data_IF_762164506548
#
_entry.id   IF_762164506548
#
_cell.length_a   1.000
_cell.length_b   1.000
_cell.length_c   1.000
_cell.angle_alpha   90.00
_cell.angle_beta   90.00
_cell.angle_gamma   90.00
#
_symmetry.space_group_name_H-M   'P 1'
#
loop_
_entity.id
_entity.type
_entity.pdbx_description
1 polymer ?
#
# COMPACT_ATOMS: atom_id res chain seq x y z
N UNK A 1 18.59 26.48 -0.51
CA UNK A 1 17.57 25.92 -0.47
C UNK A 1 17.00 26.07 0.60
N UNK A 2 15.40 26.49 1.05
CA UNK A 2 14.77 26.52 2.30
C UNK A 2 14.49 25.10 2.77
N UNK A 3 14.22 25.31 4.02
CA UNK A 3 13.50 23.89 5.13
C UNK A 3 12.28 23.35 3.94
N UNK A 4 11.62 24.04 3.74
CA UNK A 4 10.41 23.31 2.86
C UNK A 4 10.86 22.94 1.96
N UNK A 5 11.67 23.14 0.66
CA UNK A 5 12.10 22.68 -0.19
C UNK A 5 12.73 20.87 0.44
N UNK A 6 13.59 21.14 1.64
CA UNK A 6 14.27 19.52 1.97
C UNK A 6 13.53 18.71 2.71
N UNK A 7 12.24 19.42 3.12
CA UNK A 7 10.72 18.33 3.71
C UNK A 7 10.43 17.84 2.25
N UNK A 8 9.82 18.69 1.68
CA UNK A 8 8.64 18.18 0.21
C UNK A 8 9.76 17.20 0.06
N UNK A 9 11.11 17.02 -0.44
CA UNK A 9 12.37 15.87 -0.92
C UNK A 9 12.24 14.67 -0.01
N UNK A 10 11.47 14.64 1.39
CA UNK A 10 11.68 13.87 2.47
C UNK A 10 10.63 13.09 2.24
N UNK A 11 9.16 14.11 2.11
CA UNK A 11 7.80 13.24 1.65
C UNK A 11 7.75 12.78 0.53
N UNK A 12 8.57 13.23 -0.57
CA UNK A 12 8.30 12.20 -1.98
C UNK A 12 8.85 10.92 -1.81
N UNK A 13 10.31 11.14 -0.95
CA UNK A 13 11.14 9.88 -0.49
C UNK A 13 10.29 8.69 0.37
N UNK A 14 9.44 9.44 1.48
CA UNK A 14 7.80 8.63 1.80
C UNK A 14 7.08 8.06 0.90
N UNK A 15 6.63 8.73 0.49
CA UNK A 15 5.62 8.13 -1.36
C UNK A 15 6.18 7.23 -1.67
N UNK A 16 7.62 7.05 -2.05
CA UNK A 16 8.06 6.39 -2.86
C UNK A 16 8.06 4.62 -2.17
N UNK A 17 8.45 5.20 -0.79
CA UNK A 17 8.42 3.81 0.15
C UNK A 17 7.51 2.96 0.30
N UNK A 18 6.08 4.06 0.63
CA UNK A 18 4.81 3.28 0.68
C UNK A 18 4.89 2.72 -0.33
N UNK A 19 4.60 3.45 -1.47
CA UNK A 19 4.58 3.00 -2.78
C UNK A 19 4.93 1.40 -3.14
N UNK A 20 6.52 1.17 -2.82
CA UNK A 20 7.20 0.05 -2.99
C UNK A 20 6.58 -1.04 -2.26
N UNK A 21 6.39 -0.49 -0.58
CA UNK A 21 5.88 -1.56 0.23
C UNK A 21 4.55 -2.22 -0.14
N UNK A 22 3.83 -1.51 -0.78
CA UNK A 22 2.55 -1.82 -0.75
C UNK A 22 2.71 -2.54 -2.48
N UNK A 23 3.27 -2.13 -3.00
CA UNK A 23 3.62 -3.50 -4.16
C UNK A 23 3.83 -4.02 -3.82
N UNK A 24 5.12 -4.65 -3.06
CA UNK A 24 5.73 -6.10 -2.38
C UNK A 24 4.78 -6.72 -1.60
N UNK A 25 4.01 -6.38 -1.11
CA UNK A 25 2.70 -6.29 -0.25
C UNK A 25 1.82 -6.83 -1.11
N UNK A 26 1.17 -6.44 -1.91
CA UNK A 26 0.22 -6.77 -2.90
C UNK A 26 0.69 -7.87 -3.55
N UNK A 27 1.70 -8.07 -4.07
CA UNK A 27 2.26 -9.22 -5.49
C UNK A 27 2.88 -10.67 -4.06
N UNK A 28 3.11 -10.36 -2.76
CA UNK A 28 3.33 -11.49 -1.90
C UNK A 28 1.90 -12.27 -1.49
N UNK A 29 0.81 -11.17 -1.48
CA UNK A 29 -0.39 -11.49 -1.41
C UNK A 29 -0.94 -11.99 -2.39
N UNK A 30 -0.71 -11.99 -3.57
CA UNK A 30 -1.46 -12.65 -4.69
C UNK A 30 -0.51 -14.14 -5.21
N UNK A 31 0.78 -14.16 -4.59
CA UNK A 31 1.16 -15.38 -4.75
C UNK A 31 0.49 -15.94 -3.76
N UNK A 32 0.43 -15.77 -2.34
CA UNK A 32 -0.13 -16.66 -1.40
C UNK A 32 -1.93 -16.95 -1.85
N UNK A 33 -2.59 -15.75 -2.28
CA UNK A 33 -4.18 -16.86 -3.48
C UNK A 33 -4.08 -17.37 -4.35
N UNK A 34 -3.08 -17.46 -4.80
CA UNK A 34 -2.68 -17.92 -5.99
C UNK A 34 -2.45 -20.05 -4.98
N UNK A 35 -1.35 -19.69 -4.62
CA UNK A 35 -0.98 -20.73 -4.13
C UNK A 35 -1.96 -21.84 -2.97
N UNK A 36 -2.97 -21.08 -2.62
CA UNK A 36 -4.00 -21.50 -2.00
C UNK A 36 -4.98 -22.24 -2.82
N UNK A 37 -5.60 -21.66 -4.19
CA UNK A 37 -6.22 -21.85 -5.08
C UNK A 37 -6.22 -23.07 -5.34
N UNK A 38 -4.60 -23.47 -5.87
CA UNK A 38 -3.90 -24.50 -6.28
C UNK A 38 -3.89 -25.55 -5.08
N UNK A 39 -3.67 -25.31 -4.03
CA UNK A 39 -3.47 -26.29 -2.43
C UNK A 39 -5.02 -26.44 -2.39
N UNK A 40 -5.82 -25.99 -1.88
CA UNK A 40 -7.59 -26.35 -1.94
C UNK A 40 -8.33 -27.15 -2.83
N UNK A 41 -7.67 -26.91 -4.40
CA UNK A 41 -8.26 -28.29 -5.33
C UNK A 41 -8.17 -29.39 -4.88
N UNK A 42 -6.93 -30.04 -4.00
CA UNK A 42 -6.67 -31.37 -3.05
C UNK A 42 -6.82 -31.19 -2.00
N UNK A 43 -7.10 -30.50 -1.01
CA UNK A 43 -6.71 -30.29 0.19
C UNK A 43 -8.62 -30.22 0.58
N UNK A 44 -9.01 -31.28 1.34
CA UNK A 44 -10.55 -31.46 2.02
C UNK A 44 -10.64 -31.77 3.43
N UNK A 45 -11.44 -31.88 3.75
CA UNK A 45 -12.18 -32.50 5.53
C UNK A 45 -11.85 -30.86 6.33
N UNK A 46 -12.24 -31.55 7.31
CA UNK A 46 -12.82 -30.65 8.32
C UNK A 46 -11.58 -29.10 8.35
N UNK A 47 -10.67 -29.53 8.60
CA UNK A 47 -8.89 -28.89 9.14
C UNK A 47 -9.23 -28.09 7.31
N UNK A 48 -9.64 -28.72 6.43
CA UNK A 48 -9.50 -27.57 5.21
C UNK A 48 -10.81 -26.27 5.29
N UNK A 49 -11.81 -26.71 5.36
CA UNK A 49 -12.89 -25.79 6.01
C UNK A 49 -12.66 -24.21 6.83
N UNK A 50 -11.86 -25.01 7.98
CA UNK A 50 -11.54 -24.22 9.12
C UNK A 50 -10.43 -23.23 8.34
N UNK A 51 -9.15 -23.93 7.91
CA UNK A 51 -8.18 -22.93 7.29
C UNK A 51 -8.90 -22.25 6.04
N UNK A 52 -9.53 -22.47 5.11
CA UNK A 52 -10.69 -21.67 4.27
C UNK A 52 -10.96 -20.43 4.71
N UNK A 53 -11.82 -20.93 5.48
CA UNK A 53 -12.56 -19.70 6.44
C UNK A 53 -11.49 -18.08 6.83
N UNK A 54 -10.19 -19.04 7.70
CA UNK A 54 -9.71 -18.00 8.15
C UNK A 54 -8.63 -17.67 7.26
N UNK A 55 -8.13 -18.14 6.39
CA UNK A 55 -7.78 -17.68 4.94
C UNK A 55 -8.33 -16.23 4.11
N UNK A 56 -9.72 -16.81 3.12
CA UNK A 56 -10.74 -15.70 3.21
C UNK A 56 -10.89 -14.87 4.00
N UNK A 57 -10.93 -14.54 5.09
CA UNK A 57 -10.57 -13.52 6.47
C UNK A 57 -9.29 -12.68 6.50
N UNK A 58 -8.52 -13.17 6.59
CA UNK A 58 -7.09 -12.46 5.86
C UNK A 58 -7.02 -11.85 4.44
N UNK A 59 -7.17 -12.17 3.61
CA UNK A 59 -7.47 -11.87 2.49
C UNK A 59 -8.37 -10.83 2.40
N UNK A 60 -9.17 -10.67 3.09
CA UNK A 60 -10.08 -9.38 3.43
C UNK A 60 -9.92 -8.48 3.91
N UNK A 61 -9.08 -8.60 5.23
CA UNK A 61 -8.41 -7.97 5.95
C UNK A 61 -7.17 -7.37 5.25
N UNK A 62 -6.50 -8.12 4.37
CA UNK A 62 -5.72 -7.62 3.26
C UNK A 62 -5.67 -6.56 2.34
N UNK A 63 -7.18 -6.69 1.74
CA UNK A 63 -7.42 -5.82 0.55
C UNK A 63 -7.95 -4.27 1.14
N UNK A 64 -8.56 -4.49 2.42
CA UNK A 64 -9.20 -3.60 3.31
C UNK A 64 -7.75 -2.57 4.01
N UNK A 65 -6.49 -2.91 4.28
CA UNK A 65 -5.39 -2.49 4.57
C UNK A 65 -4.71 -1.78 3.21
N UNK A 66 -4.96 -2.69 2.00
CA UNK A 66 -4.36 -2.00 0.85
C UNK A 66 -4.97 -0.92 0.61
N UNK A 67 -6.40 -0.84 0.32
CA UNK A 67 -7.52 0.27 0.23
C UNK A 67 -6.89 1.48 1.32
N UNK A 68 -6.96 1.26 2.59
CA UNK A 68 -6.22 2.38 3.60
C UNK A 68 -5.39 2.88 3.60
N UNK A 69 -4.07 1.55 2.80
CA UNK A 69 -2.89 2.43 1.96
C UNK A 69 -2.67 3.35 1.23
N UNK A 70 -3.59 2.98 0.37
CA UNK A 70 -3.84 3.80 -0.95
C UNK A 70 -4.37 5.15 -0.75
N UNK A 71 -6.18 5.36 -0.03
CA UNK A 71 -6.02 6.42 0.24
C UNK A 71 -5.32 7.79 1.15
N UNK A 72 -3.97 7.11 1.90
CA UNK A 72 -3.31 7.25 3.07
C UNK A 72 -2.39 7.84 2.07
N UNK A 73 -1.52 7.24 0.98
CA UNK A 73 -0.88 7.57 -0.45
C UNK A 73 -1.47 8.94 -0.97
N UNK A 74 -2.55 8.65 -1.58
CA UNK A 74 -3.43 9.47 -2.26
C UNK A 74 -3.16 10.78 -1.80
N UNK A 75 -3.54 11.18 -0.47
CA UNK A 75 -3.65 12.14 0.38
C UNK A 75 -2.28 13.08 0.32
N UNK A 76 -1.16 12.03 0.73
CA UNK A 76 0.39 12.19 0.95
C UNK A 76 0.68 13.21 -0.67
N UNK A 77 0.12 12.92 -1.61
CA UNK A 77 0.57 13.13 -2.73
C UNK A 77 -0.14 14.11 -2.95
N UNK A 78 -1.35 14.60 -3.01
CA UNK A 78 -1.84 15.89 -3.17
C UNK A 78 -1.21 17.04 -2.14
N UNK A 79 -0.65 16.38 -0.85
CA UNK A 79 -0.38 17.43 0.00
C UNK A 79 1.24 17.78 -0.67
N UNK A 80 1.96 17.14 -1.28
CA UNK A 80 2.88 17.22 -1.67
C UNK A 80 2.81 17.98 -2.76
N UNK A 81 2.26 17.88 -3.55
CA UNK A 81 1.92 18.73 -5.18
C UNK A 81 1.48 20.45 -4.07
N UNK A 82 0.48 20.09 -3.19
CA UNK A 82 0.19 21.67 -2.99
C UNK A 82 1.00 22.40 -2.23
N UNK A 83 2.45 21.86 -1.45
CA UNK A 83 3.74 22.46 -1.14
C UNK A 83 4.42 22.85 -1.98
N UNK A 84 4.70 22.15 -3.19
CA UNK A 84 5.78 22.14 -3.78
C UNK A 84 5.11 23.92 -5.24
N UNK A 85 3.22 23.97 -4.98
CA UNK A 85 2.99 25.14 -5.77
C UNK A 85 3.32 26.34 -4.60
N UNK A 86 3.41 26.15 -3.20
CA UNK A 86 3.91 26.91 -2.22
C UNK A 86 5.14 27.28 -2.43
N UNK A 87 5.94 26.43 -2.57
CA UNK A 87 7.65 26.66 -2.68
C UNK A 87 7.74 27.84 -3.74
N UNK A 88 7.49 26.86 -5.21
CA UNK A 88 7.72 27.88 -6.20
C UNK A 88 6.73 29.50 -5.88
N UNK A 89 5.62 29.54 -5.54
CA UNK A 89 5.27 30.76 -5.70
C UNK A 89 5.90 31.70 -4.48
N UNK A 90 6.69 31.52 -3.32
CA UNK A 90 7.57 32.14 -2.60
C UNK A 90 8.96 32.23 -2.42
N UNK A 91 9.45 31.51 -3.80
CA UNK A 91 10.87 31.28 -4.16
C UNK A 91 11.23 32.09 -4.99
N UNK A 92 10.17 32.98 -5.98
CA UNK A 92 10.51 33.76 -7.28
C UNK A 92 10.51 34.92 -7.11
N UNK A 93 11.22 36.12 -5.55
CA UNK A 93 12.18 36.98 -5.17
C UNK A 93 13.00 36.60 -4.82
#
# INVERSE_FOLDING_TARGET
MSDLTTRITALEAYDQAIQRNREGINESFGYLEQSWGMFAAVYSGQAAEQFSAMFEASVMKMRECNEAMAAIQKELQERIVLLRNLDAAHGGL
#
